data_IF_289647146960
#
_entry.id   IF_289647146960
#
_cell.length_a   1.000
_cell.length_b   1.000
_cell.length_c   1.000
_cell.angle_alpha   90.00
_cell.angle_beta   90.00
_cell.angle_gamma   90.00
#
_symmetry.space_group_name_H-M   'P 1'
#
loop_
_entity.id
_entity.type
_entity.pdbx_description
1 polymer ?
#
# COMPACT_ATOMS: atom_id res chain seq x y z
N UNK A 1 -3.82 0.15 27.33
CA UNK A 1 -4.12 0.51 25.97
C UNK A 1 -4.27 -0.21 25.54
N UNK A 2 -5.57 0.10 24.40
CA UNK A 2 -6.59 -1.08 23.24
C UNK A 2 -5.10 -1.60 21.97
N UNK A 3 -4.99 -2.94 22.29
CA UNK A 3 -3.96 -3.13 21.03
C UNK A 3 -4.53 -2.72 19.56
N UNK A 4 -3.94 -3.12 18.55
CA UNK A 4 -4.51 -2.82 17.34
C UNK A 4 -5.84 -3.93 16.80
N UNK A 5 -5.74 -5.24 17.09
CA UNK A 5 -6.02 -6.55 17.08
C UNK A 5 -7.58 -6.65 17.50
N UNK A 6 -7.48 -5.71 18.85
CA UNK A 6 -8.69 -5.71 19.40
C UNK A 6 -9.79 -4.60 19.22
N UNK A 7 -8.94 -3.62 18.49
CA UNK A 7 -9.85 -2.96 17.31
C UNK A 7 -10.59 -3.36 16.30
N UNK A 8 -9.61 -4.56 15.24
CA UNK A 8 -10.51 -5.37 14.11
C UNK A 8 -11.21 -6.08 14.95
N UNK A 9 -11.21 -6.67 16.33
CA UNK A 9 -12.23 -7.94 16.47
C UNK A 9 -13.76 -6.41 16.60
N UNK A 10 -13.45 -5.30 17.02
CA UNK A 10 -14.62 -4.94 17.17
C UNK A 10 -15.11 -4.07 15.96
N UNK A 11 -14.50 -4.09 15.46
CA UNK A 11 -14.89 -3.41 13.62
C UNK A 11 -15.39 -4.60 12.25
N UNK A 12 -14.96 -6.14 13.64
CA UNK A 12 -15.10 -7.17 12.61
C UNK A 12 -16.96 -7.33 13.25
N UNK A 13 -17.24 -6.80 15.07
CA UNK A 13 -18.85 -6.91 15.55
C UNK A 13 -19.49 -5.98 14.50
N UNK A 14 -18.88 -4.79 14.67
CA UNK A 14 -19.87 -3.54 14.26
C UNK A 14 -20.01 -3.32 12.68
N UNK A 15 -19.40 -4.26 11.51
CA UNK A 15 -19.63 -4.46 10.46
C UNK A 15 -20.26 -5.90 10.21
N UNK A 16 -20.68 -6.87 11.29
CA UNK A 16 -21.14 -7.96 11.07
C UNK A 16 -20.35 -8.68 9.85
N UNK A 17 -18.91 -8.95 9.84
CA UNK A 17 -18.24 -9.49 9.17
C UNK A 17 -16.98 -9.59 9.40
N UNK A 18 -16.75 -10.93 9.57
CA UNK A 18 -15.03 -11.73 9.06
C UNK A 18 -14.02 -10.98 8.40
N UNK A 19 -14.31 -10.38 7.63
CA UNK A 19 -13.23 -9.84 6.21
C UNK A 19 -12.72 -8.24 6.82
N UNK A 20 -12.14 -8.08 8.05
CA UNK A 20 -11.57 -6.89 8.53
C UNK A 20 -10.28 -7.39 8.65
N UNK A 21 -8.92 -6.71 8.26
CA UNK A 21 -7.82 -6.99 8.09
C UNK A 21 -7.13 -5.49 7.96
N UNK A 22 -5.88 -6.04 8.91
CA UNK A 22 -4.89 -4.46 9.20
C UNK A 22 -4.00 -5.18 8.07
N UNK A 23 -3.48 -4.00 6.94
CA UNK A 23 -2.92 -4.51 5.83
C UNK A 23 -1.78 -3.82 5.84
N UNK A 24 -0.95 -3.46 4.29
CA UNK A 24 -0.18 -2.64 3.95
C UNK A 24 1.03 -2.18 4.47
N UNK A 25 1.36 -1.01 5.26
CA UNK A 25 2.72 -0.53 5.88
C UNK A 25 2.55 -0.67 7.18
N UNK A 26 1.65 -1.11 7.88
CA UNK A 26 1.12 -1.66 9.33
C UNK A 26 1.51 -2.56 9.40
N UNK A 27 1.00 -4.09 8.79
CA UNK A 27 1.44 -5.44 8.57
C UNK A 27 2.95 -5.47 8.43
N UNK A 28 3.66 -4.86 7.21
CA UNK A 28 4.92 -4.93 6.94
C UNK A 28 5.92 -3.94 8.39
N UNK A 29 5.27 -3.38 9.24
CA UNK A 29 6.27 -2.89 9.72
C UNK A 29 6.04 -3.67 11.40
N UNK A 30 4.58 -3.76 11.39
CA UNK A 30 5.03 -5.07 12.86
C UNK A 30 5.67 -6.24 12.54
N UNK A 31 5.75 -7.09 11.07
CA UNK A 31 6.35 -8.40 10.44
C UNK A 31 7.85 -7.76 10.94
N UNK A 32 8.82 -6.66 11.13
CA UNK A 32 9.77 -5.84 10.66
C UNK A 32 10.23 -5.59 11.91
N UNK A 33 9.16 -5.24 13.15
CA UNK A 33 9.41 -4.94 14.20
C UNK A 33 9.57 -3.47 14.65
N UNK A 34 9.08 -2.64 13.29
CA UNK A 34 9.23 -0.96 13.56
C UNK A 34 8.11 -0.86 13.68
N UNK A 35 8.29 0.51 14.46
CA UNK A 35 6.67 1.27 15.01
C UNK A 35 5.61 1.43 13.73
N UNK A 36 4.91 2.05 14.22
CA UNK A 36 3.72 1.98 12.90
C UNK A 36 2.48 2.94 13.92
N UNK A 37 2.38 4.40 13.30
CA UNK A 37 1.44 5.02 13.69
C UNK A 37 -0.35 4.59 13.17
N UNK A 38 -0.15 4.77 11.94
CA UNK A 38 -1.47 4.37 10.31
C UNK A 38 -1.67 3.25 10.93
N UNK A 39 -2.89 3.27 10.88
CA UNK A 39 -3.57 1.76 10.78
C UNK A 39 -4.43 1.80 9.34
N UNK A 40 -3.44 1.05 8.42
CA UNK A 40 -4.51 0.36 7.49
C UNK A 40 -5.12 -0.67 7.56
N UNK A 41 -6.72 -0.31 7.50
CA UNK A 41 -6.87 -1.70 7.69
C UNK A 41 -8.15 -1.73 6.29
N UNK A 42 -8.03 -2.99 5.27
CA UNK A 42 -8.75 -3.55 4.55
C UNK A 42 -10.16 -3.64 5.08
N UNK A 43 -11.12 -3.86 4.28
CA UNK A 43 -12.22 -4.48 4.45
C UNK A 43 -13.37 -5.05 3.10
N UNK A 44 -13.95 -5.79 3.44
CA UNK A 44 -14.94 -6.83 2.15
C UNK A 44 -16.24 -6.71 2.38
N UNK A 45 -16.16 -4.71 2.72
CA UNK A 45 -17.63 -4.11 2.16
C UNK A 45 -17.41 -3.08 1.23
N UNK A 46 -18.25 -2.57 0.64
CA UNK A 46 -18.13 -1.48 -0.32
C UNK A 46 -18.50 0.00 0.40
N UNK A 47 -17.66 1.35 0.48
CA UNK A 47 -17.84 2.37 0.96
C UNK A 47 -18.90 2.70 1.40
N UNK A 48 -20.14 2.54 0.72
CA UNK A 48 -21.80 2.69 0.95
C UNK A 48 -22.85 2.04 2.28
N UNK A 49 -21.58 0.41 2.50
CA UNK A 49 -21.95 0.09 3.26
C UNK A 49 -21.30 0.15 4.71
N UNK A 50 -19.98 0.20 4.40
CA UNK A 50 -19.44 0.88 5.57
C UNK A 50 -20.41 2.21 6.16
N UNK A 51 -20.58 3.22 5.11
CA UNK A 51 -21.36 4.33 5.94
C UNK A 51 -22.63 4.30 6.27
N UNK A 52 -23.25 3.28 5.61
CA UNK A 52 -24.64 2.83 6.37
C UNK A 52 -24.93 2.03 7.80
N UNK A 53 -23.52 1.63 7.96
CA UNK A 53 -23.30 1.14 9.51
C UNK A 53 -22.76 2.23 10.28
N UNK A 54 -21.50 2.81 9.76
CA UNK A 54 -21.35 4.19 10.58
C UNK A 54 -22.29 5.31 10.76
N UNK A 55 -23.10 5.41 10.27
CA UNK A 55 -24.46 6.45 10.24
C UNK A 55 -25.09 5.95 11.63
N UNK A 56 -25.08 4.18 11.77
CA UNK A 56 -26.22 3.88 12.37
C UNK A 56 -25.30 4.17 14.35
N UNK A 57 -24.04 3.80 14.12
CA UNK A 57 -23.04 4.18 15.58
C UNK A 57 -22.82 5.35 15.80
N UNK A 58 -21.56 5.60 17.10
CA UNK A 58 -21.86 6.73 17.72
C UNK A 58 -20.06 6.94 16.87
N UNK A 59 -19.74 6.45 15.96
CA UNK A 59 -18.41 6.59 15.17
C UNK A 59 -17.98 7.51 14.54
N UNK A 60 -17.57 8.32 15.36
CA UNK A 60 -17.18 9.64 14.32
C UNK A 60 -16.17 9.47 12.99
N UNK A 61 -16.66 9.78 11.38
CA UNK A 61 -16.14 9.29 10.09
C UNK A 61 -16.07 10.49 9.35
N UNK A 62 -15.32 9.97 7.99
CA UNK A 62 -14.89 11.15 7.29
C UNK A 62 -15.32 10.47 6.11
N UNK A 63 -15.73 10.44 4.60
CA UNK A 63 -15.93 10.34 3.63
C UNK A 63 -15.12 10.68 2.52
N UNK A 64 -13.90 11.82 2.64
CA UNK A 64 -13.38 12.71 1.54
C UNK A 64 -12.78 11.77 0.31
N UNK A 65 -12.48 10.63 0.42
CA UNK A 65 -12.13 9.46 -0.30
C UNK A 65 -12.81 8.30 -0.65
N UNK A 66 -14.18 8.45 -0.39
CA UNK A 66 -15.02 7.36 -0.72
C UNK A 66 -15.00 6.76 -1.77
N UNK A 67 -15.36 7.69 -2.51
CA UNK A 67 -15.11 7.42 -4.30
C UNK A 67 -13.53 6.51 -4.96
N UNK A 68 -12.86 6.32 -4.06
CA UNK A 68 -11.46 5.58 -4.06
C UNK A 68 -11.82 4.26 -3.09
N UNK A 69 -12.70 4.06 -1.77
CA UNK A 69 -13.12 3.01 -1.43
C UNK A 69 -12.57 3.20 -0.08
N UNK A 70 -11.96 4.60 0.42
CA UNK A 70 -11.48 4.95 1.85
C UNK A 70 -12.50 5.64 2.37
N UNK A 71 -12.33 5.37 3.89
CA UNK A 71 -13.38 6.18 4.69
C UNK A 71 -12.74 6.26 6.18
N UNK A 72 -12.52 7.11 6.49
CA UNK A 72 -11.84 7.43 7.96
C UNK A 72 -11.99 7.60 8.89
N UNK A 73 -12.24 6.78 10.27
CA UNK A 73 -12.38 6.72 11.41
C UNK A 73 -11.87 6.86 12.57
N UNK A 74 -12.59 7.32 13.63
CA UNK A 74 -12.34 7.74 14.56
C UNK A 74 -12.74 7.09 16.26
N UNK A 75 -11.75 6.80 16.65
CA UNK A 75 -11.70 5.44 17.45
C UNK A 75 -10.63 5.71 18.60
N UNK A 76 -11.16 6.12 20.32
CA UNK A 76 -9.95 6.23 20.99
C UNK A 76 -8.52 7.27 21.08
N UNK A 77 -9.44 8.45 19.99
CA UNK A 77 -8.22 9.20 19.96
C UNK A 77 -7.40 8.89 18.55
N UNK A 78 -7.64 7.79 17.96
CA UNK A 78 -7.06 7.46 16.60
C UNK A 78 -7.27 7.39 15.32
N UNK A 79 -6.70 7.33 14.58
CA UNK A 79 -7.30 7.55 12.90
C UNK A 79 -7.03 6.36 12.79
N UNK A 80 -8.10 5.76 12.10
CA UNK A 80 -8.25 4.59 11.40
C UNK A 80 -8.21 4.39 9.66
N UNK A 81 -7.49 4.16 9.01
CA UNK A 81 -8.07 4.02 7.41
C UNK A 81 -8.66 3.08 7.23
N UNK A 82 -9.82 2.86 6.98
CA UNK A 82 -10.77 1.66 6.00
C UNK A 82 -11.08 2.04 5.21
N UNK A 83 -10.22 0.70 4.29
CA UNK A 83 -9.81 0.76 2.86
C UNK A 83 -11.40 -0.39 2.02
N UNK A 84 -11.85 -0.37 1.63
CA UNK A 84 -12.55 -1.38 0.51
C UNK A 84 -11.44 -2.06 -0.36
N UNK A 85 -11.75 -3.84 -0.03
CA UNK A 85 -10.96 -4.23 -0.46
C UNK A 85 -11.55 -4.41 -2.35
N UNK A 86 -10.67 -4.31 -2.96
CA UNK A 86 -11.24 -3.68 -4.91
C UNK A 86 -9.63 -4.59 -5.60
N UNK A 87 -10.30 -4.01 -6.65
CA UNK A 87 -9.48 -4.58 -8.29
C UNK A 87 -9.24 -2.98 -8.67
N UNK A 88 -8.63 -2.58 -9.58
CA UNK A 88 -8.01 -1.53 -10.41
C UNK A 88 -7.54 -1.98 -11.43
N UNK A 89 -8.41 -1.54 -12.86
CA UNK A 89 -7.58 -1.61 -14.40
C UNK A 89 -7.76 0.27 -14.73
N UNK A 90 -7.21 0.09 -15.74
CA UNK A 90 -7.39 1.02 -16.62
C UNK A 90 -6.71 2.26 -16.22
N UNK A 91 -5.03 2.55 -16.07
CA UNK A 91 -4.89 4.03 -15.50
C UNK A 91 -4.29 5.01 -16.84
N UNK A 92 -5.43 5.73 -17.23
CA UNK A 92 -5.45 6.28 -18.41
C UNK A 92 -4.33 7.76 -17.80
N UNK A 93 -4.32 8.08 -16.92
CA UNK A 93 -3.15 8.97 -16.47
C UNK A 93 -2.25 8.65 -15.94
N UNK A 94 -1.35 7.31 -16.08
CA UNK A 94 -0.35 7.13 -15.43
C UNK A 94 -0.18 6.80 -14.01
N UNK A 95 -1.57 6.94 -13.16
CA UNK A 95 -1.52 7.04 -11.86
C UNK A 95 -2.90 6.60 -11.34
N UNK A 96 -4.38 6.74 -11.20
CA UNK A 96 -5.46 6.64 -11.27
C UNK A 96 -6.19 5.66 -11.69
N UNK A 97 -6.55 4.78 -11.84
CA UNK A 97 -7.42 3.41 -12.27
C UNK A 97 -8.38 4.21 -12.62
N UNK A 98 -9.19 3.81 -13.68
CA UNK A 98 -10.22 4.65 -14.27
C UNK A 98 -11.02 3.69 -13.69
N UNK A 99 -11.07 2.26 -13.59
CA UNK A 99 -12.38 1.24 -13.23
C UNK A 99 -11.29 0.80 -12.16
N UNK A 100 -12.71 1.14 -10.81
CA UNK A 100 -12.69 0.37 -9.59
C UNK A 100 -13.41 -0.22 -9.43
N UNK A 101 -13.46 -2.10 -8.99
CA UNK A 101 -14.51 -2.62 -8.54
C UNK A 101 -14.04 -3.03 -7.07
N UNK A 102 -15.55 -2.99 -6.54
CA UNK A 102 -15.29 -3.27 -4.85
C UNK A 102 -15.63 -5.17 -4.91
N UNK A 103 -14.63 -5.53 -4.16
CA UNK A 103 -14.69 -7.54 -3.98
C UNK A 103 -14.37 -7.31 -2.49
N UNK A 104 -14.61 -8.33 -2.08
CA UNK A 104 -14.74 -9.40 -0.72
C UNK A 104 -13.85 -10.01 -0.44
N UNK A 105 -12.80 -10.26 -1.96
CA UNK A 105 -11.37 -11.26 -1.66
C UNK A 105 -10.45 -10.35 -1.31
N UNK A 106 -9.52 -10.72 -0.24
CA UNK A 106 -7.93 -10.12 -0.14
C UNK A 106 -6.91 -10.82 -1.02
N UNK A 107 -7.18 -11.48 -1.61
CA UNK A 107 -6.51 -12.65 -3.05
C UNK A 107 -6.61 -11.34 -3.85
N UNK A 108 -7.81 -10.92 -4.42
CA UNK A 108 -8.08 -10.23 -5.33
C UNK A 108 -7.46 -8.82 -5.63
N UNK A 109 -7.91 -7.99 -4.16
CA UNK A 109 -6.91 -6.84 -3.61
C UNK A 109 -5.68 -7.08 -3.50
N UNK A 110 -4.87 -7.83 -3.43
CA UNK A 110 -3.94 -8.21 -3.23
C UNK A 110 -3.21 -8.00 -4.56
N UNK A 111 -3.54 -8.06 -5.76
CA UNK A 111 -2.80 -7.93 -6.80
C UNK A 111 -2.54 -6.46 -7.69
N UNK A 112 -3.35 -5.53 -7.50
CA UNK A 112 -3.33 -4.31 -7.51
C UNK A 112 -2.17 -3.71 -6.59
N UNK A 113 -1.72 -4.56 -5.52
CA UNK A 113 -0.95 -3.41 -4.49
C UNK A 113 0.75 -3.49 -5.71
N UNK A 114 1.64 -3.05 -4.81
CA UNK A 114 3.15 -2.21 -5.48
C UNK A 114 3.80 -3.80 -4.99
N UNK A 115 4.47 -3.90 -4.24
CA UNK A 115 5.26 -5.07 -3.60
C UNK A 115 4.65 -5.36 -3.09
N UNK A 116 5.09 -7.38 -2.99
CA UNK A 116 4.55 -7.92 -2.06
C UNK A 116 4.62 -7.95 -0.57
N UNK A 117 5.93 -7.35 -0.07
CA UNK A 117 5.56 -7.04 1.42
C UNK A 117 4.90 -5.75 1.93
N UNK A 118 3.88 -5.23 1.00
CA UNK A 118 2.70 -4.42 1.11
C UNK A 118 1.42 -5.27 0.84
N UNK A 119 1.64 -6.51 0.59
CA UNK A 119 0.43 -7.01 0.16
C UNK A 119 -0.03 -8.47 1.14
N UNK A 120 0.12 -8.11 2.34
CA UNK A 120 0.19 -8.96 3.49
C UNK A 120 -0.98 -8.34 4.35
N UNK A 121 -1.86 -9.39 5.06
CA UNK A 121 -2.89 -9.05 5.94
C UNK A 121 -2.93 -9.87 6.93
N UNK A 122 -3.38 -8.99 7.66
CA UNK A 122 -3.41 -9.77 9.18
C UNK A 122 -4.89 -9.93 9.68
N UNK A 123 -6.12 -10.80 10.14
CA UNK A 123 -6.94 -10.63 10.94
C UNK A 123 -6.89 -10.15 12.50
N UNK A 124 -8.02 -10.67 13.00
CA UNK A 124 -8.10 -10.17 14.59
C UNK A 124 -7.15 -11.23 15.40
N UNK A 125 -7.54 -12.36 14.63
CA UNK A 125 -6.84 -13.39 15.35
C UNK A 125 -5.24 -13.75 15.50
N UNK A 126 -4.90 -12.35 15.26
CA UNK A 126 -3.45 -12.20 14.10
C UNK A 126 -2.88 -13.76 13.64
N UNK A 127 -3.82 -13.91 12.54
CA UNK A 127 -3.59 -15.15 11.38
C UNK A 127 -2.86 -14.10 10.19
N UNK A 128 -1.90 -14.54 9.46
CA UNK A 128 -1.29 -13.87 8.88
C UNK A 128 -2.06 -14.56 7.09
N UNK A 129 -2.06 -13.84 6.51
CA UNK A 129 -2.89 -14.05 4.88
C UNK A 129 -1.81 -13.67 3.99
N UNK A 130 -1.09 -14.27 3.03
CA UNK A 130 -0.30 -13.65 2.42
C UNK A 130 -0.32 -14.07 1.41
N UNK A 131 -0.99 -13.50 0.28
CA UNK A 131 -1.32 -14.21 -1.05
C UNK A 131 0.29 -14.30 -2.26
N UNK A 132 0.76 -13.30 -1.79
CA UNK A 132 1.92 -12.58 -2.77
C UNK A 132 3.11 -12.99 -2.13
N UNK A 133 2.95 -14.22 -1.24
CA UNK A 133 4.41 -14.59 -0.18
C UNK A 133 5.38 -13.12 0.02
N UNK A 134 4.55 -12.27 0.39
CA UNK A 134 5.63 -11.37 1.10
C UNK A 134 6.48 -11.27 2.13
N UNK A 135 5.89 -12.09 3.44
CA UNK A 135 6.38 -12.60 4.73
C UNK A 135 7.80 -13.11 3.60
N UNK A 136 7.46 -14.47 2.97
CA UNK A 136 9.11 -14.60 2.35
C UNK A 136 9.91 -13.65 2.04
N UNK A 137 9.82 -12.72 1.14
CA UNK A 137 10.64 -11.57 0.79
C UNK A 137 10.75 -10.91 2.04
N UNK A 138 10.20 -10.57 2.73
CA UNK A 138 10.75 -9.90 4.10
C UNK A 138 11.85 -10.80 4.20
N UNK A 139 11.31 -12.09 4.93
CA UNK A 139 12.84 -12.75 5.73
C UNK A 139 14.07 -12.63 4.65
N UNK A 140 13.79 -12.84 3.12
CA UNK A 140 15.04 -12.79 2.05
C UNK A 140 15.47 -11.48 2.44
N UNK A 141 15.20 -10.88 3.16
CA UNK A 141 15.57 -9.05 2.53
C UNK A 141 15.30 -9.13 1.45
N UNK A 142 14.25 -9.10 0.41
CA UNK A 142 14.04 -8.94 -0.85
C UNK A 142 13.14 -7.96 -1.34
N UNK A 143 13.03 -6.77 -1.77
CA UNK A 143 11.69 -5.97 -2.33
C UNK A 143 11.88 -6.36 -4.15
N UNK A 144 10.40 -7.15 -3.80
CA UNK A 144 9.66 -8.01 -5.32
C UNK A 144 8.32 -6.72 -5.92
N UNK A 145 8.35 -6.84 -6.76
CA UNK A 145 6.69 -6.46 -7.78
C UNK A 145 5.69 -7.28 -7.61
N UNK A 146 4.99 -7.11 -7.02
CA UNK A 146 3.97 -8.11 -7.60
C UNK A 146 2.92 -7.62 -9.04
N UNK A 147 3.48 -8.67 -9.92
CA UNK A 147 3.30 -8.75 -11.16
C UNK A 147 4.18 -8.51 -12.42
N UNK A 148 4.17 -8.14 -13.27
CA UNK A 148 5.50 -7.38 -14.38
C UNK A 148 6.14 -6.15 -13.90
N UNK A 149 7.17 -6.03 -13.51
CA UNK A 149 7.49 -4.95 -12.92
C UNK A 149 7.38 -3.98 -14.07
N UNK A 150 7.74 -3.86 -15.30
CA UNK A 150 7.71 -2.62 -16.41
C UNK A 150 6.32 -2.58 -16.45
N UNK A 151 5.22 -3.10 -16.73
CA UNK A 151 3.88 -2.81 -16.86
C UNK A 151 3.63 -2.05 -15.50
N UNK A 152 3.72 -2.45 -14.14
CA UNK A 152 3.48 -1.73 -12.75
C UNK A 152 3.90 -0.46 -12.73
N UNK A 153 5.01 0.02 -13.27
CA UNK A 153 5.74 1.27 -13.55
C UNK A 153 4.62 1.83 -14.68
N UNK A 154 4.57 1.51 -15.70
CA UNK A 154 3.69 1.84 -16.62
C UNK A 154 2.44 2.66 -16.43
N UNK A 155 1.72 1.83 -15.58
CA UNK A 155 0.47 1.76 -15.11
C UNK A 155 0.81 3.29 -13.72
N UNK A 156 1.74 3.39 -13.43
CA UNK A 156 1.96 3.70 -11.79
C UNK A 156 3.84 4.38 -11.82
N UNK A 157 4.40 5.06 -12.34
CA UNK A 157 5.56 5.56 -11.98
C UNK A 157 5.64 5.90 -10.90
N UNK A 158 5.07 6.50 -9.93
CA UNK A 158 5.40 6.82 -8.53
C UNK A 158 5.82 5.40 -8.01
N UNK A 159 5.69 3.85 -8.32
CA UNK A 159 6.78 3.09 -7.92
C UNK A 159 7.80 2.66 -7.68
N UNK A 160 8.52 3.81 -8.69
CA UNK A 160 9.76 3.51 -8.83
C UNK A 160 10.75 4.07 -7.98
N UNK A 161 9.73 5.49 -7.77
CA UNK A 161 10.24 5.93 -6.33
C UNK A 161 9.84 5.09 -5.05
N UNK A 162 8.77 4.68 -4.78
CA UNK A 162 8.86 3.58 -3.48
C UNK A 162 9.86 2.26 -3.37
N UNK A 163 9.93 1.87 -4.58
CA UNK A 163 11.03 0.50 -4.94
C UNK A 163 12.22 1.65 -4.21
N UNK A 164 12.57 2.97 -4.48
CA UNK A 164 14.26 3.23 -4.16
C UNK A 164 14.14 3.67 -2.29
N UNK A 165 13.07 3.70 -2.12
CA UNK A 165 12.58 3.84 -0.94
C UNK A 165 12.49 2.53 -0.07
N UNK A 166 11.52 2.40 -0.39
CA UNK A 166 11.49 0.89 0.82
C UNK A 166 12.65 0.14 0.71
N UNK A 167 13.69 -0.06 -0.52
CA UNK A 167 14.36 -0.92 -0.39
C UNK A 167 15.35 -0.28 0.56
N UNK A 168 15.78 0.99 0.56
CA UNK A 168 16.78 1.49 1.65
C UNK A 168 16.24 1.92 3.00
N UNK A 169 14.93 2.18 3.24
CA UNK A 169 14.22 2.06 4.61
C UNK A 169 14.74 0.85 5.22
N UNK A 170 13.97 -0.31 4.53
CA UNK A 170 14.01 -1.68 5.05
C UNK A 170 15.37 -2.49 4.83
N UNK A 171 16.44 -1.97 4.20
CA UNK A 171 17.83 -2.71 4.24
C UNK A 171 17.50 -3.76 3.08
N UNK A 172 16.65 -3.76 2.49
CA UNK A 172 16.60 -4.88 1.50
C UNK A 172 17.75 -4.79 0.14
N UNK A 173 17.39 -5.67 -0.51
CA UNK A 173 17.75 -6.00 -2.11
C UNK A 173 16.50 -6.41 -2.94
N UNK A 174 16.71 -5.39 -4.23
CA UNK A 174 15.76 -5.77 -5.56
C UNK A 174 15.92 -6.95 -5.63
N UNK A 175 14.55 -7.66 -5.95
CA UNK A 175 14.78 -8.53 -7.19
C UNK A 175 14.94 -8.05 -8.22
N UNK A 176 15.68 -9.25 -9.07
CA UNK A 176 16.67 -9.33 -9.97
C UNK A 176 15.71 -8.08 -11.46
N UNK A 177 14.57 -8.85 -11.69
CA UNK A 177 13.86 -8.30 -12.57
C UNK A 177 13.23 -6.34 -12.32
N UNK A 178 12.76 -6.91 -11.27
CA UNK A 178 12.80 -5.68 -10.45
C UNK A 178 13.78 -4.16 -10.71
N UNK A 179 14.55 -4.97 -10.66
CA UNK A 179 16.03 -3.69 -11.12
C UNK A 179 16.09 -3.30 -11.93
N UNK A 180 16.47 -4.44 -12.79
CA UNK A 180 16.85 -3.64 -14.55
C UNK A 180 15.37 -2.90 -14.74
N UNK A 181 14.27 -3.05 -14.54
CA UNK A 181 13.05 -2.24 -14.63
C UNK A 181 12.96 -0.74 -14.21
N UNK A 182 13.29 -1.08 -12.69
CA UNK A 182 13.76 0.45 -12.40
C UNK A 182 14.59 1.13 -13.50
N UNK A 183 15.78 0.67 -13.57
CA UNK A 183 16.56 1.37 -14.36
C UNK A 183 16.24 1.75 -15.97
N UNK A 184 15.73 0.59 -15.84
CA UNK A 184 15.26 0.97 -17.87
C UNK A 184 13.81 2.09 -17.86
N UNK A 185 13.07 2.14 -16.99
CA UNK A 185 11.71 3.39 -16.62
C UNK A 185 11.59 3.96 -15.79
N UNK A 186 13.14 4.65 -15.74
CA UNK A 186 13.05 5.46 -14.93
C UNK A 186 12.76 6.91 -15.18
N UNK A 187 13.50 7.25 -16.38
CA UNK A 187 11.91 8.22 -17.18
C UNK A 187 10.84 8.76 -16.96
N UNK A 188 10.05 7.57 -16.66
CA UNK A 188 8.46 7.69 -16.73
C UNK A 188 8.17 8.55 -15.49
N UNK A 189 9.20 8.61 -14.34
CA UNK A 189 9.03 9.66 -13.29
C UNK A 189 8.58 11.14 -13.57
N UNK A 190 9.01 11.52 -15.00
CA UNK A 190 9.20 12.44 -15.45
C UNK A 190 7.86 13.33 -15.61
N UNK A 191 6.88 11.97 -16.53
CA UNK A 191 5.46 12.14 -16.77
C UNK A 191 4.58 12.21 -15.52
N UNK A 192 5.12 12.09 -13.95
CA UNK A 192 4.01 12.43 -12.95
C UNK A 192 4.10 13.75 -12.37
N UNK A 193 3.16 14.13 -11.58
CA UNK A 193 3.08 15.72 -11.24
C UNK A 193 3.90 15.87 -10.05
N UNK A 194 4.90 16.85 -10.36
CA UNK A 194 5.86 17.26 -10.03
C UNK A 194 5.53 17.30 -7.72
N UNK A 195 4.15 17.98 -8.03
CA UNK A 195 4.18 17.21 -6.52
C UNK A 195 3.95 16.91 -5.53
N UNK A 196 3.78 15.05 -6.28
CA UNK A 196 3.85 14.27 -5.72
C UNK A 196 5.05 13.22 -6.08
N UNK A 197 6.31 13.67 -7.00
CA UNK A 197 7.48 13.15 -6.80
C UNK A 197 7.91 13.94 -5.73
N UNK A 198 7.35 15.50 -5.19
CA UNK A 198 8.18 16.01 -4.08
C UNK A 198 7.42 15.46 -3.16
N UNK A 199 6.80 15.03 -2.79
CA UNK A 199 5.85 14.26 -1.66
C UNK A 199 6.33 13.20 -1.30
N UNK A 200 6.84 12.21 -2.67
CA UNK A 200 7.14 10.97 -2.31
C UNK A 200 9.04 10.88 -1.34
N UNK A 201 9.45 12.00 -2.44
CA UNK A 201 11.02 12.48 -2.69
C UNK A 201 11.12 12.81 -0.75
N UNK A 202 10.52 13.32 -0.13
CA UNK A 202 10.56 14.12 1.06
C UNK A 202 10.46 12.69 2.41
N UNK A 203 9.81 11.46 1.74
CA UNK A 203 9.86 10.46 2.59
C UNK A 203 11.13 9.98 2.70
N UNK A 204 12.61 10.07 1.64
CA UNK A 204 13.36 9.59 1.63
C UNK A 204 14.55 9.69 2.81
N UNK A 205 15.56 8.77 3.13
CA UNK A 205 16.10 8.92 4.10
C UNK A 205 17.64 9.41 3.08
N UNK A 206 19.38 9.25 3.80
CA UNK A 206 20.33 9.76 3.02
C UNK A 206 19.98 8.69 1.79
N UNK A 207 20.14 7.44 2.19
CA UNK A 207 20.62 6.15 1.36
C UNK A 207 19.51 6.06 0.26
N UNK A 208 18.62 6.35 0.15
CA UNK A 208 17.07 6.71 -0.98
C UNK A 208 17.93 8.02 -1.83
N UNK A 209 18.06 8.96 -1.35
CA UNK A 209 18.50 10.34 -1.66
C UNK A 209 19.64 9.94 -2.82
N UNK A 210 20.79 8.90 -2.26
CA UNK A 210 21.72 8.92 -2.70
C UNK A 210 21.18 8.10 -4.00
N UNK A 211 20.76 6.80 -3.53
CA UNK A 211 20.44 6.09 -4.90
C UNK A 211 19.59 6.79 -5.78
N UNK A 212 18.78 7.69 -5.90
CA UNK A 212 18.16 8.10 -6.57
C UNK A 212 18.69 9.51 -7.86
N UNK A 213 19.56 9.89 -6.77
CA UNK A 213 20.87 10.82 -8.30
C UNK A 213 21.51 10.07 -8.53
N UNK A 214 22.31 8.89 -8.17
CA UNK A 214 23.13 8.25 -9.02
C UNK A 214 22.35 7.28 -10.20
N UNK A 215 20.97 6.73 -10.14
CA UNK A 215 20.32 6.33 -10.76
C UNK A 215 19.87 7.86 -12.11
N UNK A 216 19.57 8.39 -11.49
CA UNK A 216 19.03 9.78 -12.73
C UNK A 216 20.51 10.54 -13.12
N UNK A 217 21.80 10.49 -12.67
CA UNK A 217 22.81 10.34 -13.16
C UNK A 217 23.48 9.65 -14.63
N UNK A 218 23.13 8.59 -14.17
CA UNK A 218 23.54 7.18 -15.32
C UNK A 218 22.61 7.09 -16.58
N UNK A 219 21.15 8.09 -16.08
CA UNK A 219 20.11 8.32 -17.32
C UNK A 219 20.91 9.28 -17.75
N UNK A 220 21.52 10.60 -17.48
CA UNK A 220 22.22 11.74 -18.71
C UNK A 220 23.17 10.92 -19.08
N UNK A 221 24.00 10.19 -19.03
CA UNK A 221 25.48 9.98 -19.50
C UNK A 221 25.25 8.80 -20.99
N UNK A 222 23.96 8.41 -21.14
CA UNK A 222 23.76 7.59 -22.30
C UNK A 222 22.84 8.32 -23.10
N UNK A 223 23.23 9.14 -23.25
CA UNK A 223 22.32 10.37 -24.84
C UNK A 223 23.41 11.25 -24.64
#
# INVERSE_FOLDING_TARGET
MKEIFDYLADLESLFETSKVYLTGGSVRNHLLGFAYDDYDIAIGLTPKEIVKRLEKSKIEFKTVFAKYGIVNIFLDNNEFTLASLRKESNYDDHRHPSIIEFVDSYIEDSYRRDFTINAIYMNSKKDILDPQKGVIDINNKVLKSIGNPKTRFEEDPLRILRAIRFKNIYNLKYEENLHKAIIKNFNLIKELNPLKVKEELSKFNKDSLLEYERIKGDQHENY
#
